data_IF_729090610716
#
_entry.id   IF_729090610716
#
_cell.length_a   1.000
_cell.length_b   1.000
_cell.length_c   1.000
_cell.angle_alpha   90.00
_cell.angle_beta   90.00
_cell.angle_gamma   90.00
#
_symmetry.space_group_name_H-M   'P 1'
#
loop_
_entity.id
_entity.type
_entity.pdbx_description
1 polymer ?
#
# COMPACT_ATOMS: atom_id res chain seq x y z
N UNK A 1 14.07 -34.11 -10.46
CA UNK A 1 13.74 -33.52 -11.47
C UNK A 1 13.84 -31.73 -11.20
N UNK A 2 14.58 -31.25 -11.82
CA UNK A 2 15.24 -29.73 -11.28
C UNK A 2 14.01 -28.73 -11.12
N UNK A 3 14.34 -28.35 -9.92
CA UNK A 3 13.65 -27.04 -9.37
C UNK A 3 14.53 -26.08 -9.86
N UNK A 4 14.06 -25.49 -11.10
CA UNK A 4 14.93 -24.12 -11.59
C UNK A 4 14.56 -23.18 -10.90
N UNK A 5 16.06 -22.28 -9.66
CA UNK A 5 15.98 -21.31 -9.29
C UNK A 5 15.87 -20.32 -10.25
N UNK A 6 14.78 -19.52 -10.49
CA UNK A 6 15.05 -18.15 -11.22
C UNK A 6 15.92 -17.37 -10.76
N UNK A 7 16.91 -17.24 -11.62
CA UNK A 7 18.56 -16.28 -11.06
C UNK A 7 17.88 -15.10 -10.90
N UNK A 8 17.76 -14.43 -9.70
CA UNK A 8 17.86 -12.94 -9.20
C UNK A 8 19.51 -13.30 -9.14
N UNK A 9 20.19 -11.97 -10.47
CA UNK A 9 21.52 -11.78 -10.64
C UNK A 9 21.63 -10.58 -9.50
N UNK A 10 22.88 -11.07 -8.49
CA UNK A 10 23.08 -10.11 -7.46
C UNK A 10 23.90 -8.83 -7.79
N UNK A 11 23.02 -7.85 -7.94
CA UNK A 11 24.12 -6.49 -8.35
C UNK A 11 24.17 -5.86 -9.53
N UNK A 12 23.28 -4.83 -10.12
CA UNK A 12 24.25 -3.48 -9.71
C UNK A 12 23.24 -2.15 -9.30
N UNK A 13 24.10 -1.80 -8.43
CA UNK A 13 24.32 -0.62 -8.48
C UNK A 13 23.02 0.64 -8.16
N UNK A 14 23.18 1.58 -7.00
CA UNK A 14 22.15 2.63 -7.11
C UNK A 14 20.89 1.89 -6.08
N UNK A 15 21.18 1.89 -4.80
CA UNK A 15 19.60 1.91 -3.94
C UNK A 15 19.08 3.47 -4.11
N UNK A 16 17.91 3.75 -4.71
CA UNK A 16 17.31 4.83 -5.25
C UNK A 16 17.88 5.62 -3.71
N UNK A 17 18.33 6.79 -3.29
CA UNK A 17 18.47 7.44 -2.47
C UNK A 17 17.19 7.91 -1.79
N UNK A 18 17.31 7.39 -0.76
CA UNK A 18 15.56 7.42 0.13
C UNK A 18 15.44 8.94 -0.14
N UNK A 19 14.31 9.28 0.09
CA UNK A 19 13.71 10.74 0.14
C UNK A 19 14.35 11.28 1.53
N UNK A 20 14.71 12.37 2.40
CA UNK A 20 15.19 12.67 3.17
C UNK A 20 14.46 12.19 4.57
N UNK A 21 13.55 12.22 4.11
CA UNK A 21 12.14 11.78 5.12
C UNK A 21 12.34 10.00 5.84
N UNK A 22 12.78 9.23 4.98
CA UNK A 22 13.26 8.18 5.09
C UNK A 22 15.04 7.69 5.46
N UNK A 23 15.30 6.68 6.51
CA UNK A 23 16.66 6.59 6.65
C UNK A 23 16.52 4.97 7.23
N UNK A 24 17.36 4.60 6.24
CA UNK A 24 17.29 2.74 6.35
C UNK A 24 18.58 3.08 7.87
N UNK A 25 17.98 1.71 8.84
CA UNK A 25 18.62 1.67 9.79
C UNK A 25 19.78 0.15 9.83
N UNK A 26 20.21 -0.22 10.23
CA UNK A 26 21.22 -1.47 9.66
C UNK A 26 20.92 -2.93 10.18
N UNK A 27 19.50 -2.96 11.05
CA UNK A 27 19.05 -4.10 11.39
C UNK A 27 17.78 -4.23 10.59
N UNK A 28 18.32 -3.90 9.91
CA UNK A 28 16.86 -4.02 8.22
C UNK A 28 15.60 -3.00 9.24
N UNK A 29 15.49 -1.87 9.51
CA UNK A 29 14.40 -1.04 10.05
C UNK A 29 14.37 0.26 8.84
N UNK A 30 13.30 0.44 8.60
CA UNK A 30 13.08 1.67 7.87
C UNK A 30 12.75 2.72 9.01
N UNK A 31 13.27 3.60 9.02
CA UNK A 31 12.83 4.87 9.68
C UNK A 31 12.08 5.82 8.75
N UNK A 32 11.08 6.75 9.33
CA UNK A 32 10.17 7.83 8.48
C UNK A 32 9.95 8.65 9.25
N UNK A 33 10.03 9.87 9.08
CA UNK A 33 9.78 11.23 9.68
C UNK A 33 8.45 11.74 9.21
N UNK A 34 7.86 12.44 9.69
CA UNK A 34 6.51 12.96 9.40
C UNK A 34 7.13 14.30 7.99
N UNK A 35 6.30 14.35 7.03
CA UNK A 35 6.34 15.22 5.63
C UNK A 35 6.33 16.58 6.38
N UNK A 36 7.35 17.42 6.06
CA UNK A 36 7.61 18.48 6.96
C UNK A 36 6.95 19.71 5.94
N UNK A 37 6.96 19.51 4.74
CA UNK A 37 6.00 20.77 3.64
C UNK A 37 4.79 20.76 3.57
N UNK A 38 4.04 19.84 4.53
CA UNK A 38 2.27 19.65 4.81
C UNK A 38 1.94 19.55 6.25
N UNK A 39 3.09 19.92 7.12
CA UNK A 39 2.85 20.65 8.46
C UNK A 39 1.93 19.93 9.12
N UNK A 40 1.00 19.96 9.86
CA UNK A 40 0.03 19.37 10.56
C UNK A 40 -0.44 18.06 10.25
N UNK A 41 -0.52 17.84 8.76
CA UNK A 41 -0.96 17.28 8.05
C UNK A 41 -0.01 16.08 8.09
N UNK A 42 1.11 16.24 7.75
CA UNK A 42 2.24 15.45 7.58
C UNK A 42 2.14 14.21 9.10
N UNK A 43 2.27 15.19 10.05
CA UNK A 43 1.58 14.07 11.17
C UNK A 43 0.49 13.22 11.74
N UNK A 44 0.04 13.81 11.57
CA UNK A 44 -1.28 12.84 11.00
C UNK A 44 -1.59 11.94 10.06
N UNK A 45 -1.20 12.10 8.91
CA UNK A 45 -0.55 10.80 8.14
C UNK A 45 0.23 10.10 8.71
N UNK A 46 1.50 10.13 9.62
CA UNK A 46 2.54 9.12 9.62
C UNK A 46 1.95 8.46 10.92
N UNK A 47 1.12 9.15 11.80
CA UNK A 47 0.05 8.69 12.69
C UNK A 47 -0.37 7.53 12.31
N UNK A 48 -1.54 7.95 11.66
CA UNK A 48 -2.41 7.18 10.58
C UNK A 48 -1.44 5.82 9.92
N UNK A 49 -0.86 6.00 9.41
CA UNK A 49 0.01 4.65 9.26
C UNK A 49 0.90 3.90 10.28
N UNK A 50 0.82 4.61 11.46
CA UNK A 50 1.50 3.71 12.29
C UNK A 50 0.52 3.03 13.14
N UNK A 51 -0.69 3.63 12.97
CA UNK A 51 -1.64 2.72 13.85
C UNK A 51 -2.53 1.80 12.89
N UNK A 52 -2.33 1.93 11.63
CA UNK A 52 -2.59 0.61 10.92
C UNK A 52 -1.67 -0.18 10.67
N UNK A 53 -0.51 0.14 10.66
CA UNK A 53 0.39 -1.26 10.42
C UNK A 53 0.95 -1.88 12.03
N UNK A 54 0.24 -1.31 13.06
CA UNK A 54 0.06 -1.53 14.36
C UNK A 54 -1.33 -3.22 14.08
N UNK A 55 -2.07 -2.49 13.86
CA UNK A 55 -3.46 -3.25 13.62
C UNK A 55 -3.29 -4.38 12.72
N UNK A 56 -2.48 -4.22 11.35
CA UNK A 56 -2.01 -5.27 10.67
C UNK A 56 -1.19 -6.26 10.92
N UNK A 57 -0.33 -6.25 11.94
CA UNK A 57 0.33 -6.70 12.25
C UNK A 57 1.46 -7.66 11.56
N UNK A 58 1.77 -7.10 10.44
CA UNK A 58 2.51 -7.90 9.44
C UNK A 58 1.94 -8.37 7.96
N UNK A 59 0.42 -8.44 8.02
CA UNK A 59 -0.53 -8.75 7.11
C UNK A 59 -0.69 -7.59 6.00
N UNK A 60 0.19 -8.75 5.06
CA UNK A 60 -0.01 -7.61 3.49
C UNK A 60 1.08 -6.33 4.14
N UNK A 61 1.57 -5.97 4.79
CA UNK A 61 2.25 -4.80 5.02
C UNK A 61 3.48 -4.76 6.14
N UNK A 62 4.20 -4.39 6.24
CA UNK A 62 5.64 -3.96 6.96
C UNK A 62 5.22 -4.21 8.67
N UNK A 63 5.85 -5.36 8.87
CA UNK A 63 5.90 -4.95 10.37
C UNK A 63 5.99 -3.55 11.48
N UNK A 64 5.19 -3.31 11.94
CA UNK A 64 5.20 -1.92 12.74
C UNK A 64 6.76 -2.75 13.78
N UNK A 65 7.79 -1.85 14.07
CA UNK A 65 8.97 -1.93 15.10
C UNK A 65 8.85 -1.16 15.94
N UNK A 66 8.69 0.57 15.71
CA UNK A 66 8.44 1.35 16.98
C UNK A 66 7.33 2.28 16.37
N UNK A 67 6.75 3.13 17.04
CA UNK A 67 6.48 4.53 16.67
C UNK A 67 5.94 5.35 18.14
N UNK A 68 7.10 6.67 17.81
CA UNK A 68 7.01 7.54 19.00
C UNK A 68 6.21 8.76 18.35
N UNK A 69 5.40 9.08 18.96
CA UNK A 69 4.05 10.54 19.17
C UNK A 69 5.09 11.73 19.77
N UNK A 70 5.01 12.87 19.50
CA UNK A 70 5.43 14.26 20.06
C UNK A 70 6.78 14.69 19.14
N UNK A 71 7.24 15.81 19.87
CA UNK A 71 7.70 16.42 18.87
C UNK A 71 9.12 15.98 17.92
N UNK A 72 9.32 15.21 18.77
CA UNK A 72 9.91 13.89 17.27
C UNK A 72 9.96 12.76 16.86
N UNK A 73 8.38 12.93 16.71
CA UNK A 73 7.69 12.36 15.77
C UNK A 73 8.70 10.88 14.88
N UNK A 74 8.39 9.70 14.77
CA UNK A 74 8.85 8.76 14.06
C UNK A 74 8.42 7.67 14.02
N UNK A 75 8.13 7.11 12.45
CA UNK A 75 7.85 5.42 12.58
C UNK A 75 8.77 4.72 12.05
N UNK A 76 9.34 3.76 12.55
CA UNK A 76 10.35 2.56 12.23
C UNK A 76 9.28 1.39 12.34
N UNK A 77 9.57 0.65 10.89
CA UNK A 77 8.98 -0.50 10.32
C UNK A 77 9.95 -1.58 9.59
N UNK A 78 9.51 -2.62 9.28
CA UNK A 78 10.04 -3.44 8.93
C UNK A 78 10.67 -2.93 7.20
N UNK A 79 12.32 -2.86 6.88
CA UNK A 79 12.52 -2.58 5.80
C UNK A 79 12.23 -3.58 4.59
N UNK A 80 11.12 -3.63 3.47
CA UNK A 80 10.97 -4.25 2.58
C UNK A 80 11.71 -4.37 1.37
N UNK A 81 12.52 -5.41 0.87
CA UNK A 81 13.62 -5.06 0.02
C UNK A 81 12.56 -5.73 -1.08
N UNK A 82 12.90 -5.09 -2.52
CA UNK A 82 12.02 -5.58 -3.71
C UNK A 82 12.34 -4.48 -4.41
N UNK A 83 11.76 -4.34 -6.15
CA UNK A 83 11.54 -3.77 -6.80
C UNK A 83 9.54 -3.31 -6.45
N UNK A 84 8.98 -2.00 -7.00
CA UNK A 84 7.70 -1.79 -6.97
C UNK A 84 7.67 -2.27 -7.82
N UNK A 85 6.02 -2.96 -8.12
CA UNK A 85 5.36 -3.47 -9.09
C UNK A 85 5.25 -2.77 -10.27
N UNK A 86 5.23 -1.58 -10.22
CA UNK A 86 5.76 -0.06 -11.56
C UNK A 86 7.30 -0.20 -11.86
N UNK A 87 8.21 -1.04 -11.38
CA UNK A 87 9.23 -1.64 -12.08
C UNK A 87 9.56 -2.62 -12.83
N UNK A 88 8.58 -3.68 -12.50
CA UNK A 88 8.87 -4.74 -12.95
C UNK A 88 7.94 -5.20 -14.45
N UNK A 89 7.86 -5.89 -15.15
CA UNK A 89 7.64 -6.43 -16.88
C UNK A 89 5.78 -6.44 -16.12
N UNK A 90 5.61 -5.67 -17.00
CA UNK A 90 3.51 -5.88 -16.82
C UNK A 90 3.13 -6.91 -17.41
N UNK A 91 3.89 -7.88 -17.99
CA UNK A 91 3.63 -9.67 -18.01
C UNK A 91 3.29 -10.15 -16.88
N UNK A 92 4.16 -10.00 -15.71
CA UNK A 92 4.10 -10.42 -13.99
C UNK A 92 3.00 -10.22 -13.61
N UNK A 93 2.27 -9.03 -13.96
CA UNK A 93 1.54 -8.38 -12.95
C UNK A 93 0.17 -9.31 -12.76
N UNK A 94 -0.27 -9.93 -13.66
CA UNK A 94 -1.71 -10.37 -13.35
C UNK A 94 -1.78 -11.90 -12.26
N UNK A 95 -0.70 -12.93 -12.37
CA UNK A 95 -0.24 -13.50 -11.28
C UNK A 95 -0.14 -13.17 -10.08
N UNK A 96 0.58 -12.17 -9.95
CA UNK A 96 1.02 -11.43 -8.64
C UNK A 96 0.05 -10.28 -8.13
N UNK A 97 -0.83 -9.86 -8.72
CA UNK A 97 -2.27 -9.11 -8.64
C UNK A 97 -3.32 -10.42 -8.00
N UNK A 98 -3.38 -10.99 -8.67
CA UNK A 98 -4.23 -12.02 -7.86
C UNK A 98 -4.40 -12.91 -7.29
N UNK A 99 -2.73 -13.56 -6.82
CA UNK A 99 -2.66 -13.42 -5.16
C UNK A 99 -2.45 -13.04 -4.46
N UNK A 100 -2.44 -11.28 -4.68
CA UNK A 100 -2.51 -10.45 -3.86
C UNK A 100 -3.94 -10.18 -3.19
N UNK A 101 -4.96 -10.09 -4.12
CA UNK A 101 -5.78 -9.92 -4.18
C UNK A 101 -6.55 -11.30 -3.39
N UNK A 102 -6.01 -12.12 -3.12
CA UNK A 102 -7.13 -13.39 -2.20
C UNK A 102 -6.24 -13.00 -0.68
N UNK A 103 -5.36 -12.48 -0.64
CA UNK A 103 -4.77 -11.96 0.20
C UNK A 103 -5.06 -10.99 1.26
N UNK A 104 -5.36 -10.19 0.22
CA UNK A 104 -6.32 -8.71 0.68
C UNK A 104 -7.33 -8.89 1.58
N UNK A 105 -7.80 -10.01 1.37
CA UNK A 105 -9.51 -10.24 1.95
C UNK A 105 -8.95 -10.19 3.46
N UNK A 106 -7.85 -10.45 4.31
CA UNK A 106 -7.69 -10.63 5.51
C UNK A 106 -7.25 -9.09 5.78
N UNK A 107 -7.16 -8.23 5.26
CA UNK A 107 -7.15 -6.54 5.26
C UNK A 107 -8.24 -6.42 5.89
N UNK A 108 -9.28 -6.60 4.56
CA UNK A 108 -11.20 -6.08 4.85
C UNK A 108 -11.60 -6.91 5.81
N UNK A 109 -11.27 -7.98 6.32
CA UNK A 109 -11.42 -8.62 7.42
C UNK A 109 -11.05 -8.02 9.11
N UNK A 110 -10.33 -6.80 8.88
CA UNK A 110 -9.88 -6.43 9.80
C UNK A 110 -10.17 -4.85 9.82
N UNK A 111 -11.02 -4.91 9.23
CA UNK A 111 -11.81 -3.47 8.61
C UNK A 111 -11.22 -2.25 8.31
N UNK A 112 -10.32 -2.70 7.74
CA UNK A 112 -9.09 -1.49 7.12
C UNK A 112 -10.16 -1.43 5.10
N UNK A 113 -9.29 -0.91 4.55
CA UNK A 113 -8.95 -0.55 3.28
C UNK A 113 -7.28 0.16 3.34
N UNK A 114 -6.63 0.28 1.98
CA UNK A 114 -5.63 0.98 1.67
C UNK A 114 -5.90 2.13 1.10
N UNK A 115 -6.67 2.05 0.24
CA UNK A 115 -7.18 3.54 -0.20
C UNK A 115 -6.46 4.47 -0.88
N UNK A 116 -5.28 3.67 -1.22
CA UNK A 116 -4.29 4.10 -2.23
C UNK A 116 -3.83 3.26 -2.91
N UNK A 117 -3.69 2.00 -3.25
CA UNK A 117 -3.69 0.88 -3.99
C UNK A 117 -2.89 1.52 -5.32
N UNK A 118 -1.78 1.36 -6.12
CA UNK A 118 -0.92 1.47 -7.13
C UNK A 118 0.50 1.06 -6.98
N UNK A 119 0.72 0.64 -8.14
CA UNK A 119 1.90 -0.03 -8.69
C UNK A 119 3.14 0.38 -7.64
N UNK A 120 3.21 1.47 -7.54
CA UNK A 120 4.54 2.36 -6.67
C UNK A 120 4.37 1.76 -5.44
N UNK A 121 3.02 1.19 -4.66
CA UNK A 121 2.83 1.15 -3.15
C UNK A 121 3.00 -0.44 -2.80
N UNK A 122 2.80 -1.31 -4.10
CA UNK A 122 3.00 -2.46 -3.90
C UNK A 122 4.77 -3.59 -3.96
N UNK A 123 5.35 -3.47 -3.24
CA UNK A 123 6.77 -4.09 -3.74
C UNK A 123 6.84 -5.86 -3.65
N UNK A 124 7.31 -6.10 -4.88
CA UNK A 124 7.43 -7.80 -5.05
C UNK A 124 8.72 -8.20 -4.00
N UNK A 125 8.11 -8.87 -3.52
CA UNK A 125 9.18 -9.89 -2.27
C UNK A 125 9.13 -11.53 -3.27
N UNK A 126 10.10 -12.35 -2.21
CA UNK A 126 9.61 -13.72 -2.64
C UNK A 126 8.61 -14.67 -1.99
N UNK A 127 7.65 -13.61 -1.39
CA UNK A 127 6.80 -14.27 -0.70
C UNK A 127 5.30 -14.04 -1.47
N UNK A 128 5.61 -12.65 -2.27
CA UNK A 128 4.34 -12.31 -3.21
C UNK A 128 4.42 -10.82 -3.15
N UNK A 129 3.20 -9.99 -3.33
CA UNK A 129 3.18 -8.50 -2.72
C UNK A 129 2.71 -8.11 -1.51
N UNK A 130 3.61 -7.07 -1.11
CA UNK A 130 3.61 -6.71 -0.14
C UNK A 130 3.48 -5.33 -0.48
N UNK A 131 1.83 -4.35 0.48
CA UNK A 131 1.36 -3.04 0.21
C UNK A 131 2.13 -2.37 1.07
N UNK A 132 2.82 -0.90 0.80
CA UNK A 132 3.12 -0.01 1.79
C UNK A 132 2.66 1.54 1.21
N UNK A 133 2.99 2.09 1.77
CA UNK A 133 2.44 3.53 2.02
C UNK A 133 1.13 3.69 2.82
N UNK A 134 0.70 3.38 4.22
CA UNK A 134 -0.39 3.16 4.90
C UNK A 134 -0.97 4.43 5.63
N UNK A 135 -0.82 5.77 4.72
CA UNK A 135 -0.83 6.86 5.29
C UNK A 135 -2.17 7.32 4.58
N UNK A 136 -2.42 6.55 3.91
CA UNK A 136 -4.39 7.18 3.14
C UNK A 136 -5.09 5.55 3.61
N UNK A 137 -5.02 4.86 4.74
CA UNK A 137 -5.39 4.14 4.82
C UNK A 137 -6.84 4.10 5.79
N UNK A 138 -8.29 3.58 5.68
CA UNK A 138 -9.44 3.69 5.50
C UNK A 138 -9.74 2.86 7.00
N UNK A 139 -10.91 3.16 7.71
CA UNK A 139 -11.42 1.92 8.35
C UNK A 139 -12.92 2.51 7.44
N UNK A 140 -13.23 0.60 7.28
CA UNK A 140 -14.38 -0.10 6.69
C UNK A 140 -15.69 0.48 7.38
N UNK A 141 -17.09 1.02 6.91
CA UNK A 141 -17.83 1.44 7.45
C UNK A 141 -18.12 3.32 7.65
N UNK A 142 -16.49 3.91 7.47
CA UNK A 142 -16.44 5.08 7.72
C UNK A 142 -16.97 5.98 6.60
N UNK A 143 -18.04 7.16 6.82
CA UNK A 143 -18.50 8.59 5.58
C UNK A 143 -17.07 8.82 5.14
N UNK A 144 -17.10 8.67 4.08
CA UNK A 144 -15.78 8.93 3.07
C UNK A 144 -15.48 11.02 3.38
N UNK A 145 -17.35 11.45 3.29
CA UNK A 145 -17.28 12.87 3.11
C UNK A 145 -16.75 13.61 4.89
N UNK A 146 -16.53 12.42 5.68
CA UNK A 146 -16.06 13.13 6.81
C UNK A 146 -14.36 13.09 7.34
N UNK A 147 -13.64 13.33 5.92
CA UNK A 147 -11.85 13.12 5.94
C UNK A 147 -11.61 14.69 5.45
N UNK A 148 -11.12 15.34 6.33
CA UNK A 148 -10.80 16.40 6.21
C UNK A 148 -9.58 16.88 4.97
N UNK A 149 -8.55 15.35 4.55
CA UNK A 149 -8.27 15.43 3.59
C UNK A 149 -8.27 14.36 2.54
N UNK A 150 -8.82 13.81 1.16
CA UNK A 150 -8.84 13.06 0.25
C UNK A 150 -7.92 12.94 -0.51
N UNK A 151 -6.83 11.66 -0.46
CA UNK A 151 -5.55 11.39 -1.62
C UNK A 151 -6.49 10.78 -2.33
N UNK A 152 -6.41 11.28 -3.43
CA UNK A 152 -7.20 10.76 -4.77
C UNK A 152 -6.11 10.03 -5.85
N UNK A 153 -5.40 9.34 -6.59
CA UNK A 153 -3.96 9.21 -7.24
C UNK A 153 -4.59 9.01 -8.66
N UNK A 154 -4.79 9.63 -9.64
CA UNK A 154 -5.26 9.74 -10.81
C UNK A 154 -5.76 8.30 -11.81
N UNK A 155 -6.28 7.67 -12.42
CA UNK A 155 -6.08 5.86 -12.53
C UNK A 155 -6.50 5.06 -11.75
N UNK A 156 -6.06 5.18 -10.64
CA UNK A 156 -6.56 4.34 -9.50
C UNK A 156 -7.43 4.56 -8.72
N UNK A 157 -7.79 5.50 -7.90
CA UNK A 157 -9.24 5.99 -7.14
C UNK A 157 -10.36 5.37 -7.33
N UNK A 158 -10.97 5.02 -6.58
CA UNK A 158 -12.20 4.53 -7.10
C UNK A 158 -12.90 6.36 -7.00
N UNK A 159 -14.13 6.34 -7.89
CA UNK A 159 -14.73 7.47 -8.21
C UNK A 159 -15.48 8.33 -6.70
N UNK A 160 -15.50 7.37 -5.63
CA UNK A 160 -16.63 7.69 -4.50
C UNK A 160 -15.28 8.60 -3.64
N UNK A 161 -14.20 7.97 -3.73
CA UNK A 161 -12.64 8.94 -3.08
C UNK A 161 -13.08 10.30 -3.70
N UNK A 162 -12.53 10.49 -4.99
CA UNK A 162 -12.74 11.87 -5.78
C UNK A 162 -13.66 12.76 -5.16
N UNK A 163 -15.03 12.30 -5.09
CA UNK A 163 -16.54 13.07 -5.31
C UNK A 163 -16.82 13.17 -3.85
N UNK A 164 -16.08 12.31 -2.94
CA UNK A 164 -16.37 12.65 -1.32
C UNK A 164 -17.59 12.02 -0.89
N UNK A 165 -18.25 10.89 -1.32
CA UNK A 165 -19.91 10.34 -1.71
C UNK A 165 -19.46 8.80 -1.15
N UNK A 166 -20.74 8.32 0.09
CA UNK A 166 -20.48 7.17 0.10
C UNK A 166 -19.91 7.14 1.26
N UNK A 167 -19.88 5.41 1.90
CA UNK A 167 -19.26 5.09 2.66
C UNK A 167 -17.84 4.08 2.34
N UNK A 168 -16.66 3.83 3.29
CA UNK A 168 -15.71 3.51 3.15
C UNK A 168 -16.36 1.68 2.85
N UNK A 169 -15.85 1.05 2.02
CA UNK A 169 -15.72 -0.57 1.94
C UNK A 169 -14.55 -0.30 0.83
N UNK A 170 -14.49 -2.57 0.92
CA UNK A 170 -13.76 -3.22 0.32
C UNK A 170 -13.53 -2.73 -1.36
N UNK A 171 -14.42 -2.19 -2.12
CA UNK A 171 -14.31 -1.80 -3.49
C UNK A 171 -13.52 -0.81 -4.09
N UNK A 172 -12.81 0.19 -3.15
CA UNK A 172 -12.32 1.00 -3.30
C UNK A 172 -10.98 0.25 -3.15
N UNK A 173 -10.11 -0.39 -2.44
CA UNK A 173 -9.33 -1.47 -3.12
C UNK A 173 -9.15 -2.50 -4.35
N UNK A 174 -10.51 -2.69 -4.23
CA UNK A 174 -10.79 -4.05 -5.63
C UNK A 174 -10.51 -3.26 -6.98
N UNK A 175 -10.79 -2.21 -6.74
CA UNK A 175 -11.51 -0.95 -8.28
C UNK A 175 -9.50 -0.75 -8.14
N UNK A 176 -8.77 -0.87 -7.22
CA UNK A 176 -7.65 -0.11 -7.44
C UNK A 176 -6.63 -1.42 -8.52
N UNK A 177 -6.78 -2.51 -7.99
CA UNK A 177 -6.61 -3.74 -8.65
C UNK A 177 -7.21 -3.77 -10.31
N UNK A 178 -8.55 -3.49 -10.13
CA UNK A 178 -9.04 -3.86 -11.73
C UNK A 178 -8.24 -2.99 -12.69
N UNK A 179 -8.09 -1.50 -12.14
CA UNK A 179 -7.43 -0.43 -12.81
C UNK A 179 -5.68 -0.90 -12.90
N UNK A 180 -5.24 -1.55 -12.19
CA UNK A 180 -3.75 -2.41 -12.65
C UNK A 180 -3.57 -3.17 -13.62
N UNK A 181 -4.89 -3.78 -13.25
CA UNK A 181 -4.94 -4.70 -14.50
C UNK A 181 -5.74 -4.74 -16.05
N UNK A 182 -5.44 -3.53 -16.07
CA UNK A 182 -6.02 -2.56 -17.28
C UNK A 182 -7.37 -2.72 -17.58
N UNK A 183 -8.43 -2.70 -16.93
CA UNK A 183 -9.96 -3.02 -16.74
C UNK A 183 -10.31 -4.36 -17.09
N UNK A 184 -9.08 -5.07 -17.22
CA UNK A 184 -9.48 -6.47 -17.21
C UNK A 184 -9.39 -7.34 -16.09
N UNK A 185 -10.60 -7.75 -15.05
CA UNK A 185 -9.96 -8.07 -13.53
C UNK A 185 -11.00 -9.94 -13.96
N UNK A 186 -10.17 -10.76 -14.61
CA UNK A 186 -11.22 -11.40 -14.30
C UNK A 186 -10.92 -12.60 -12.65
N UNK A 187 -10.99 -11.31 -11.57
CA UNK A 187 -11.19 -12.47 -10.52
C UNK A 187 -12.49 -11.30 -10.05
N UNK A 188 -13.06 -10.48 -11.15
CA UNK A 188 -14.43 -10.06 -10.30
C UNK A 188 -15.45 -10.43 -11.70
N UNK A 189 -15.30 -11.44 -12.02
CA UNK A 189 -16.33 -11.94 -12.93
C UNK A 189 -17.88 -11.58 -13.11
N UNK A 190 -17.98 -11.07 -11.45
CA UNK A 190 -19.40 -11.41 -10.81
C UNK A 190 -19.70 -9.71 -9.93
N UNK A 191 -18.42 -8.71 -10.42
CA UNK A 191 -18.81 -7.05 -9.76
C UNK A 191 -19.74 -6.52 -11.07
N UNK A 192 -21.06 -5.98 -10.58
CA UNK A 192 -21.89 -5.47 -11.83
C UNK A 192 -20.75 -4.02 -12.03
N UNK A 193 -20.73 -3.85 -13.60
CA UNK A 193 -20.08 -3.34 -14.06
C UNK A 193 -19.79 -1.53 -13.20
N UNK A 194 -18.91 -0.96 -12.78
CA UNK A 194 -19.42 -0.03 -12.25
C UNK A 194 -19.69 1.19 -12.79
N UNK A 195 -21.54 0.78 -12.73
CA UNK A 195 -21.92 2.30 -13.78
C UNK A 195 -21.87 3.63 -13.07
N UNK A 196 -21.50 4.55 -13.91
CA UNK A 196 -21.47 6.02 -13.19
C UNK A 196 -23.00 6.67 -13.06
#
# INVERSE_FOLDING_TARGET
MNTQCIGLSEDPGISPTLPSRFRRLSDGVLEQRPRSDIGAAGRHLLRNEAMTLARLAGWLAPKLVEFVDGQNMVLRRQFVAGPTLSDVDRSLWSPLLADFAGNLAGVHERGLVHGDLRPENLIVTGDGLIAIDWEHALTIGADIASRSARAATPGYSHPRLIWGRGQVDEDLDRFSIYQMLGGENPLLEDAEPVMF
#
